data_IF_153594602169
#
_entry.id   IF_153594602169
#
_cell.length_a   1.000
_cell.length_b   1.000
_cell.length_c   1.000
_cell.angle_alpha   90.00
_cell.angle_beta   90.00
_cell.angle_gamma   90.00
#
_symmetry.space_group_name_H-M   'P 1'
#
loop_
_entity.id
_entity.type
_entity.pdbx_description
1 polymer ?
#
# COMPACT_ATOMS: atom_id res chain seq x y z
N UNK A 1 12.51 -2.44 -12.33
CA UNK A 1 12.08 -1.34 -11.10
C UNK A 1 12.47 -1.48 -9.58
N UNK A 2 13.09 -0.54 -9.47
CA UNK A 2 13.94 -0.76 -7.87
C UNK A 2 13.04 -0.41 -7.26
N UNK A 3 13.26 -1.00 -5.66
CA UNK A 3 12.73 -1.09 -4.19
C UNK A 3 12.76 0.72 -4.27
N UNK A 4 13.88 0.99 -4.52
CA UNK A 4 14.54 2.58 -4.30
C UNK A 4 13.60 3.88 -5.07
N UNK A 5 13.18 2.94 -6.43
CA UNK A 5 12.31 3.84 -7.38
C UNK A 5 10.91 3.84 -6.66
N UNK A 6 10.25 2.89 -6.33
CA UNK A 6 9.45 3.03 -5.69
C UNK A 6 8.81 3.48 -4.82
N UNK A 7 10.15 3.64 -3.75
CA UNK A 7 10.07 4.58 -2.30
C UNK A 7 10.30 6.04 -2.81
N UNK A 8 10.27 6.55 -3.89
CA UNK A 8 10.78 7.32 -4.28
C UNK A 8 9.36 8.24 -4.83
N UNK A 9 8.84 7.33 -5.12
CA UNK A 9 7.16 7.31 -6.10
C UNK A 9 6.27 7.43 -4.91
N UNK A 10 6.57 6.41 -4.08
CA UNK A 10 5.46 6.40 -2.95
C UNK A 10 4.45 7.28 -2.75
N UNK A 11 5.15 8.29 -2.22
CA UNK A 11 4.64 9.75 -2.19
C UNK A 11 3.54 10.19 -2.76
N UNK A 12 4.20 10.07 -4.27
CA UNK A 12 2.73 10.34 -5.28
C UNK A 12 1.86 9.33 -5.59
N UNK A 13 1.62 7.51 -4.84
CA UNK A 13 1.13 7.02 -4.74
C UNK A 13 0.08 7.38 -4.25
N UNK A 14 0.64 7.75 -2.67
CA UNK A 14 -0.17 8.59 -1.74
C UNK A 14 -1.42 9.15 -1.63
N UNK A 15 -0.79 10.28 -2.11
CA UNK A 15 -1.42 11.71 -2.66
C UNK A 15 -2.38 11.14 -3.30
N UNK A 16 -2.49 10.72 -4.76
CA UNK A 16 -3.44 10.16 -5.09
C UNK A 16 -4.30 9.23 -4.75
N UNK A 17 -3.87 8.49 -3.99
CA UNK A 17 -5.06 7.49 -2.89
C UNK A 17 -5.30 8.42 -1.96
N UNK A 18 -5.15 8.93 -1.34
CA UNK A 18 -5.27 10.35 -0.46
C UNK A 18 -6.68 11.30 -1.40
N UNK A 19 -6.09 11.69 -2.73
CA UNK A 19 -7.66 12.32 -3.26
C UNK A 19 -8.82 11.41 -3.55
N UNK A 20 -8.50 9.87 -3.99
CA UNK A 20 -9.22 9.26 -4.14
C UNK A 20 -10.30 9.06 -3.43
N UNK A 21 -9.62 8.21 -2.14
CA UNK A 21 -10.44 7.33 -1.00
C UNK A 21 -9.12 7.74 0.17
N UNK A 22 -9.68 8.76 1.40
CA UNK A 22 -9.22 8.84 2.55
C UNK A 22 -9.16 7.67 3.60
N UNK A 23 -10.23 6.84 3.43
CA UNK A 23 -9.73 5.12 4.37
C UNK A 23 -9.30 4.70 3.91
N UNK A 24 -8.92 4.15 2.80
CA UNK A 24 -7.75 3.44 1.79
C UNK A 24 -6.74 3.78 2.12
N UNK A 25 -6.11 5.41 1.75
CA UNK A 25 -4.68 6.07 2.49
C UNK A 25 -4.97 5.82 4.11
N UNK A 26 -5.72 6.13 4.89
CA UNK A 26 -5.79 5.66 6.34
C UNK A 26 -4.93 4.34 6.58
N UNK A 27 -5.42 3.21 5.28
CA UNK A 27 -5.21 1.95 6.01
C UNK A 27 -3.69 1.58 5.34
N UNK A 28 -3.08 2.50 4.11
CA UNK A 28 -1.80 1.91 3.64
C UNK A 28 -0.75 2.83 3.88
N UNK A 29 -1.35 4.12 4.43
CA UNK A 29 -0.26 5.28 4.87
C UNK A 29 0.91 4.96 5.62
N UNK A 30 0.86 3.94 6.49
CA UNK A 30 1.89 3.41 7.69
C UNK A 30 2.71 2.08 7.19
N UNK A 31 1.78 1.56 5.81
CA UNK A 31 3.18 0.59 5.24
C UNK A 31 4.22 0.98 4.57
N UNK A 32 5.22 0.65 5.59
CA UNK A 32 6.18 0.59 5.09
C UNK A 32 6.48 -0.62 3.30
N UNK A 33 7.61 -0.05 2.84
CA UNK A 33 7.95 -1.02 1.28
C UNK A 33 8.75 -1.68 1.65
N UNK A 34 9.10 -2.84 1.88
CA UNK A 34 10.08 -3.82 2.49
C UNK A 34 10.64 -4.49 1.04
N UNK A 35 10.57 -4.23 0.10
CA UNK A 35 10.68 -5.39 -0.89
C UNK A 35 9.65 -5.48 -2.03
N UNK A 36 10.81 -5.48 -3.39
CA UNK A 36 9.67 -5.67 -4.35
C UNK A 36 10.21 -6.64 -5.63
N UNK A 37 9.55 -7.81 -5.63
CA UNK A 37 10.22 -8.58 -6.32
C UNK A 37 9.22 -9.46 -7.37
N UNK A 38 9.45 -10.26 -8.15
CA UNK A 38 8.35 -10.99 -9.20
C UNK A 38 7.24 -10.21 -9.08
N UNK A 39 7.01 -8.93 -9.26
CA UNK A 39 5.67 -7.97 -9.52
C UNK A 39 5.32 -7.96 -8.28
N UNK A 40 5.85 -8.96 -6.77
CA UNK A 40 5.06 -8.64 -6.08
C UNK A 40 5.84 -7.49 -5.06
N UNK A 41 4.99 -6.96 -4.61
CA UNK A 41 5.49 -5.44 -3.69
C UNK A 41 4.55 -5.91 -2.11
N UNK A 42 6.16 -6.33 -1.43
CA UNK A 42 5.80 -6.28 0.09
C UNK A 42 5.71 -5.36 0.57
N UNK A 43 4.55 -4.95 1.97
CA UNK A 43 4.39 -3.71 2.42
C UNK A 43 4.23 -4.41 4.39
N UNK A 44 4.76 -3.85 5.38
CA UNK A 44 4.52 -4.51 6.34
C UNK A 44 4.35 -3.53 7.39
N UNK A 45 3.08 -3.41 8.01
CA UNK A 45 2.45 -3.08 8.81
C UNK A 45 2.71 -2.99 10.68
N UNK A 46 3.81 -3.94 10.86
CA UNK A 46 3.64 -4.35 12.04
C UNK A 46 3.68 -3.43 13.26
N UNK A 47 3.76 -1.58 12.88
CA UNK A 47 4.02 -0.82 13.40
C UNK A 47 2.14 -0.13 13.95
N UNK A 48 1.27 -0.49 12.89
CA UNK A 48 -0.07 -0.29 13.44
C UNK A 48 -0.48 -1.38 13.89
N UNK A 49 0.08 -2.68 14.19
CA UNK A 49 -0.44 -3.66 14.84
C UNK A 49 0.23 -3.35 16.36
N UNK A 50 0.90 -2.76 16.98
CA UNK A 50 1.22 -2.49 18.19
C UNK A 50 0.25 -2.38 18.66
N UNK A 51 -0.94 -1.52 18.44
CA UNK A 51 -1.92 -0.32 18.83
C UNK A 51 -3.43 -1.23 18.41
N UNK A 52 -3.46 -1.90 17.78
CA UNK A 52 -5.09 -2.75 17.83
C UNK A 52 -4.96 -4.24 17.73
N UNK A 53 -5.99 -4.77 18.04
CA UNK A 53 -6.43 -6.43 18.42
C UNK A 53 -6.14 -6.43 16.55
N UNK A 54 -5.21 -8.26 16.43
CA UNK A 54 -4.99 -8.38 15.35
C UNK A 54 -6.69 -8.80 14.62
N UNK A 55 -7.92 -8.98 15.10
CA UNK A 55 -8.78 -9.15 14.31
C UNK A 55 -9.47 -7.57 13.63
N UNK A 56 -9.11 -6.65 14.17
CA UNK A 56 -9.64 -5.02 13.59
C UNK A 56 -9.12 -4.72 12.14
N UNK A 57 -7.56 -4.97 12.03
CA UNK A 57 -6.83 -4.56 10.57
C UNK A 57 -7.42 -5.11 9.67
N UNK A 58 -8.21 -6.76 9.47
CA UNK A 58 -8.33 -7.78 7.83
C UNK A 58 -9.29 -7.16 7.68
N UNK A 59 -10.32 -6.88 8.39
CA UNK A 59 -11.36 -5.74 7.79
C UNK A 59 -11.24 -4.46 7.51
N UNK A 60 -10.44 -3.92 7.62
CA UNK A 60 -9.86 -2.48 7.18
C UNK A 60 -9.55 -2.27 5.76
N UNK A 61 -8.53 -3.56 5.78
CA UNK A 61 -8.55 -3.78 3.95
C UNK A 61 -9.01 -4.29 3.25
N UNK A 62 -10.24 -4.05 3.10
CA UNK A 62 -11.47 -4.42 1.78
C UNK A 62 -10.42 -4.53 0.40
N UNK A 63 -10.81 -5.73 -0.55
CA UNK A 63 -10.92 -6.10 -1.21
C UNK A 63 -10.35 -4.81 -2.54
N UNK A 64 -11.59 -3.01 -2.24
CA UNK A 64 -11.92 -2.28 -2.73
C UNK A 64 -10.27 -1.43 -2.65
N UNK A 65 -9.83 -0.96 -1.15
CA UNK A 65 -9.08 -0.12 -0.99
C UNK A 65 -7.78 -1.01 -1.47
N UNK A 66 -7.49 -2.36 -1.35
CA UNK A 66 -6.43 -3.24 -2.02
C UNK A 66 -6.62 -2.34 -3.85
N UNK A 67 -7.28 -2.57 -4.65
CA UNK A 67 -7.61 -2.27 -5.78
C UNK A 67 -7.14 -0.90 -6.34
N UNK A 68 -7.78 0.18 -5.05
CA UNK A 68 -7.84 1.79 -5.14
C UNK A 68 -6.14 1.97 -5.07
N UNK A 69 -5.28 0.92 -4.08
CA UNK A 69 -3.88 1.64 -4.15
C UNK A 69 -3.08 0.75 -5.38
N UNK A 70 -3.29 -0.25 -5.76
CA UNK A 70 -3.33 -0.66 -7.26
C UNK A 70 -3.37 0.13 -8.45
N UNK A 71 -4.52 0.43 -8.42
CA UNK A 71 -4.90 1.33 -9.80
C UNK A 71 -4.01 3.15 -9.11
N UNK A 72 -3.82 3.22 -7.87
CA UNK A 72 -2.81 4.60 -7.79
C UNK A 72 -1.49 4.00 -7.99
N UNK A 73 -1.17 2.84 -7.94
CA UNK A 73 0.64 2.29 -8.25
C UNK A 73 0.57 2.13 -9.83
N UNK A 74 -0.08 2.30 -10.23
CA UNK A 74 -0.45 1.69 -11.90
C UNK A 74 -0.52 3.34 -12.85
N UNK A 75 -1.01 4.64 -11.59
CA UNK A 75 -1.26 5.49 -12.61
C UNK A 75 0.04 6.59 -12.49
N UNK A 76 0.04 6.14 -11.26
CA UNK A 76 1.91 6.91 -10.97
C UNK A 76 3.33 6.28 -11.28
N UNK A 77 3.40 5.15 -10.83
CA UNK A 77 4.57 3.81 -11.68
C UNK A 77 4.57 2.80 -13.08
N UNK A 78 3.10 3.22 -13.77
CA UNK A 78 2.59 2.20 -14.61
C UNK A 78 3.27 0.46 -14.51
N UNK A 79 3.16 0.08 -13.44
CA UNK A 79 2.95 -1.23 -12.78
C UNK A 79 1.92 -1.43 -11.98
N UNK A 80 1.82 -2.64 -12.01
CA UNK A 80 0.72 -3.69 -11.27
C UNK A 80 0.92 -4.46 -10.72
N UNK A 81 2.03 -4.10 -9.53
CA UNK A 81 2.37 -5.20 -8.67
C UNK A 81 0.86 -6.03 -7.41
N UNK A 82 1.33 -7.23 -7.32
CA UNK A 82 0.36 -7.74 -6.34
C UNK A 82 0.78 -7.78 -4.88
N UNK A 83 -0.25 -6.86 -4.35
CA UNK A 83 0.02 -6.56 -2.96
C UNK A 83 0.39 -7.57 -1.65
N UNK A 84 1.54 -7.93 -1.57
CA UNK A 84 1.86 -8.85 -0.36
C UNK A 84 1.90 -7.95 1.37
N UNK A 85 1.36 -8.52 2.05
CA UNK A 85 1.35 -7.74 3.32
C UNK A 85 2.21 -8.62 4.21
N UNK A 86 3.12 -8.51 5.60
CA UNK A 86 3.52 -9.15 6.03
C UNK A 86 3.57 -8.74 7.72
#
# INVERSE_FOLDING_TARGET
MELAQIKEQWNSVLDLLLEKDRIAWLAFFDARLVSYENNQLTLDFSDSQKFANPHDFKQSRNPDHIQLLISAIKTVLGITPAIIER
#
